data_IF_146987405579
#
_entry.id   IF_146987405579
#
_cell.length_a   1.000
_cell.length_b   1.000
_cell.length_c   1.000
_cell.angle_alpha   90.00
_cell.angle_beta   90.00
_cell.angle_gamma   90.00
#
_symmetry.space_group_name_H-M   'P 1'
#
loop_
_entity.id
_entity.type
_entity.pdbx_description
1 polymer ?
#
# COMPACT_ATOMS: atom_id res chain seq x y z
N UNK A 1 -16.39 28.44 5.92
CA UNK A 1 -16.00 27.53 4.91
C UNK A 1 -16.36 26.28 4.22
N UNK A 2 -16.73 26.62 2.93
CA UNK A 2 -17.28 25.26 2.29
C UNK A 2 -16.66 23.79 2.95
N UNK A 3 -17.32 22.84 3.01
CA UNK A 3 -16.74 21.49 3.28
C UNK A 3 -16.06 21.04 2.23
N UNK A 4 -15.08 20.35 2.61
CA UNK A 4 -13.40 19.60 1.52
C UNK A 4 -14.38 18.83 0.81
N UNK A 5 -15.32 18.64 0.58
CA UNK A 5 -15.95 17.52 -0.81
C UNK A 5 -16.97 18.69 -1.85
N UNK A 6 -17.34 20.00 -0.97
CA UNK A 6 -18.03 20.96 -1.83
C UNK A 6 -17.14 21.48 -2.69
N UNK A 7 -15.82 22.00 -1.89
CA UNK A 7 -14.80 22.78 -2.78
C UNK A 7 -14.85 21.89 -3.98
N UNK A 8 -14.18 20.55 -3.57
CA UNK A 8 -13.92 19.43 -4.36
C UNK A 8 -14.81 19.21 -5.69
N UNK A 9 -16.12 19.01 -5.71
CA UNK A 9 -17.18 19.40 -6.41
C UNK A 9 -17.23 20.25 -7.77
N UNK A 10 -16.59 21.63 -7.45
CA UNK A 10 -16.65 23.10 -8.12
C UNK A 10 -15.25 22.87 -9.33
N UNK A 11 -14.32 21.92 -9.03
CA UNK A 11 -13.38 21.87 -9.82
C UNK A 11 -13.48 21.21 -10.86
N UNK A 12 -13.10 21.71 -12.32
CA UNK A 12 -12.93 21.20 -13.18
C UNK A 12 -11.61 20.27 -13.80
N UNK A 13 -11.34 19.05 -13.45
CA UNK A 13 -10.38 18.71 -13.20
C UNK A 13 -9.68 18.57 -14.88
N UNK A 14 -8.17 18.41 -14.96
CA UNK A 14 -7.68 18.29 -15.73
C UNK A 14 -7.74 16.90 -16.45
N UNK A 15 -7.30 16.52 -17.64
CA UNK A 15 -6.74 15.04 -17.60
C UNK A 15 -5.40 14.37 -17.24
N UNK A 16 -5.53 13.45 -16.30
CA UNK A 16 -3.98 12.86 -16.27
C UNK A 16 -3.13 13.00 -17.10
N UNK A 17 -3.17 12.94 -18.60
CA UNK A 17 -2.34 12.77 -19.53
C UNK A 17 -1.90 14.39 -19.73
N UNK A 18 -2.59 15.26 -19.46
CA UNK A 18 -2.30 16.83 -19.27
C UNK A 18 -1.65 17.38 -18.54
N UNK A 19 -1.61 16.59 -17.64
CA UNK A 19 -0.36 16.93 -16.55
C UNK A 19 0.36 15.94 -16.67
N UNK A 20 0.60 14.68 -16.95
CA UNK A 20 1.59 14.02 -17.30
C UNK A 20 2.55 14.65 -18.01
N UNK A 21 1.94 15.29 -19.50
CA UNK A 21 2.66 15.93 -20.59
C UNK A 21 3.51 17.10 -19.60
N UNK A 22 2.79 17.77 -18.96
CA UNK A 22 3.55 19.06 -18.20
C UNK A 22 4.82 18.72 -17.52
N UNK A 23 4.83 17.08 -16.98
CA UNK A 23 6.27 16.46 -16.47
C UNK A 23 6.88 15.79 -17.27
N UNK A 24 6.64 16.05 -18.47
CA UNK A 24 7.34 15.03 -19.95
C UNK A 24 7.50 13.87 -20.19
N UNK A 25 6.24 13.67 -19.57
CA UNK A 25 5.60 11.83 -19.62
C UNK A 25 4.68 12.19 -20.68
N UNK A 26 4.74 10.91 -21.71
CA UNK A 26 4.04 10.55 -23.12
C UNK A 26 2.97 9.87 -22.84
N UNK A 27 1.87 9.39 -23.52
CA UNK A 27 0.93 8.87 -23.40
C UNK A 27 1.35 7.15 -23.20
N UNK A 28 1.91 7.02 -23.39
CA UNK A 28 2.85 5.57 -23.29
C UNK A 28 3.75 4.79 -22.25
N UNK A 29 3.91 6.57 -21.73
CA UNK A 29 4.37 6.20 -20.55
C UNK A 29 3.56 5.87 -19.02
N UNK A 30 2.23 6.30 -19.68
CA UNK A 30 0.61 6.51 -18.78
C UNK A 30 -0.08 5.02 -18.59
N UNK A 31 -0.57 4.44 -17.60
CA UNK A 31 -1.69 3.35 -17.92
C UNK A 31 -2.43 3.79 -17.11
N UNK A 32 -3.73 4.18 -17.82
CA UNK A 32 -4.73 5.45 -17.31
C UNK A 32 -5.69 4.16 -16.72
N UNK A 33 -6.16 4.78 -15.42
CA UNK A 33 -7.04 4.56 -14.27
C UNK A 33 -8.76 5.47 -14.55
N UNK A 34 -8.77 5.37 -15.49
CA UNK A 34 -10.44 6.18 -16.34
C UNK A 34 -9.18 7.92 -16.45
N UNK A 35 -10.21 9.19 -16.43
CA UNK A 35 -9.61 9.84 -17.24
C UNK A 35 -8.49 10.60 -16.53
N UNK A 36 -8.28 10.71 -15.03
CA UNK A 36 -7.73 11.48 -14.06
C UNK A 36 -7.00 10.82 -13.27
N UNK A 37 -6.42 9.22 -12.90
CA UNK A 37 -5.82 8.79 -12.62
C UNK A 37 -4.65 7.85 -13.47
N UNK A 38 -3.44 7.81 -13.45
CA UNK A 38 -2.96 6.88 -14.21
C UNK A 38 -1.84 6.36 -13.39
N UNK A 39 -1.17 4.90 -13.51
CA UNK A 39 0.20 4.56 -12.63
C UNK A 39 1.16 4.82 -13.75
N UNK A 40 2.62 4.84 -13.58
CA UNK A 40 3.31 5.46 -14.40
C UNK A 40 4.40 3.97 -14.82
N UNK A 41 4.54 3.63 -16.43
CA UNK A 41 5.27 2.64 -16.86
C UNK A 41 6.89 2.23 -16.29
N UNK A 42 7.20 1.06 -16.13
CA UNK A 42 8.29 0.36 -15.65
C UNK A 42 9.40 1.46 -16.67
N UNK A 43 8.82 1.31 -17.88
CA UNK A 43 10.07 1.88 -19.16
C UNK A 43 10.00 3.37 -18.75
N UNK A 44 8.77 3.87 -18.07
CA UNK A 44 8.84 5.53 -17.93
C UNK A 44 9.60 5.52 -16.76
N UNK A 45 9.99 4.78 -15.83
CA UNK A 45 10.56 5.13 -14.58
C UNK A 45 12.05 4.96 -14.64
N UNK A 46 12.58 3.86 -15.57
CA UNK A 46 14.06 3.40 -16.45
C UNK A 46 14.22 4.81 -16.99
N UNK A 47 13.57 5.61 -18.01
CA UNK A 47 14.11 6.44 -18.53
C UNK A 47 14.41 7.48 -17.78
N UNK A 48 14.38 7.86 -16.58
CA UNK A 48 14.59 8.87 -15.53
C UNK A 48 15.41 8.68 -14.79
N UNK A 49 15.92 7.39 -14.73
CA UNK A 49 17.18 7.02 -13.29
C UNK A 49 18.14 8.14 -13.58
N UNK A 50 18.96 7.66 -14.61
CA UNK A 50 19.65 8.71 -15.28
C UNK A 50 20.11 10.19 -15.27
N UNK A 51 18.41 10.55 -15.13
CA UNK A 51 18.23 12.39 -14.82
C UNK A 51 19.08 12.76 -12.91
N UNK A 52 19.55 14.19 -13.11
CA UNK A 52 20.22 14.86 -12.23
C UNK A 52 18.65 14.28 -11.34
N UNK A 53 18.79 14.54 -9.71
CA UNK A 53 17.58 14.37 -8.63
C UNK A 53 17.84 15.53 -8.29
N UNK A 54 16.08 16.23 -8.13
CA UNK A 54 15.68 17.20 -7.92
C UNK A 54 15.77 17.53 -6.43
N UNK A 55 15.41 18.70 -5.72
CA UNK A 55 15.22 18.86 -4.33
C UNK A 55 14.69 18.12 -3.46
N UNK A 56 14.85 17.44 -2.42
CA UNK A 56 13.80 16.93 -1.25
C UNK A 56 13.60 17.85 -0.72
N UNK A 57 12.03 18.35 -0.42
CA UNK A 57 11.94 19.15 0.79
C UNK A 57 10.88 17.91 1.78
N UNK A 58 11.17 17.96 3.03
CA UNK A 58 10.44 16.97 3.97
C UNK A 58 9.29 17.72 4.94
N UNK A 59 8.32 17.58 4.77
CA UNK A 59 6.85 18.06 5.74
C UNK A 59 6.53 17.40 6.39
N UNK A 60 6.79 17.90 7.68
CA UNK A 60 6.99 17.09 9.12
C UNK A 60 5.71 17.76 10.31
N UNK A 61 5.54 17.69 11.16
CA UNK A 61 4.87 18.05 12.38
C UNK A 61 5.40 18.07 13.30
N UNK A 62 4.45 18.56 14.59
CA UNK A 62 4.92 17.92 16.13
C UNK A 62 4.13 16.68 16.38
N UNK A 63 4.09 16.51 17.69
CA UNK A 63 3.11 15.50 18.18
C UNK A 63 1.83 15.62 18.34
N UNK A 64 1.14 15.05 17.06
CA UNK A 64 -0.22 15.14 17.07
C UNK A 64 -0.98 15.26 18.41
N UNK A 65 -1.98 16.31 18.44
CA UNK A 65 -3.30 16.60 19.02
C UNK A 65 -4.66 16.80 18.60
N UNK A 66 -5.48 16.59 19.23
CA UNK A 66 -6.92 16.78 19.02
C UNK A 66 -7.15 17.97 18.00
N UNK A 67 -6.83 18.67 18.03
CA UNK A 67 -6.81 19.85 17.17
C UNK A 67 -6.85 19.70 15.62
N UNK A 68 -5.78 19.09 15.27
CA UNK A 68 -5.79 18.30 14.29
C UNK A 68 -4.87 19.95 13.91
N UNK A 69 -3.03 19.26 13.30
CA UNK A 69 -2.29 19.94 12.81
C UNK A 69 -1.84 20.10 11.06
N UNK A 70 -2.91 19.36 10.42
CA UNK A 70 -3.04 20.20 9.14
C UNK A 70 -1.80 19.45 8.01
N UNK A 71 -1.10 18.80 8.26
CA UNK A 71 0.30 18.36 7.77
C UNK A 71 -0.08 18.36 5.94
N UNK A 72 -0.72 17.25 5.52
CA UNK A 72 -0.93 16.89 4.26
C UNK A 72 -1.34 18.35 3.34
N UNK A 73 -2.50 18.99 4.47
CA UNK A 73 -2.90 20.60 3.84
C UNK A 73 -1.49 21.21 3.11
N UNK A 74 -0.67 21.33 4.48
CA UNK A 74 0.87 21.99 4.34
C UNK A 74 1.69 21.30 2.99
N UNK A 75 1.74 20.35 2.87
CA UNK A 75 2.40 19.65 1.98
C UNK A 75 2.43 20.01 0.22
N UNK A 76 0.85 20.03 0.06
CA UNK A 76 -0.14 20.05 -0.98
C UNK A 76 -0.01 21.32 -1.29
N UNK A 77 -0.37 22.59 -0.35
CA UNK A 77 -0.47 24.11 -0.29
C UNK A 77 0.99 24.60 -0.66
N UNK A 78 2.26 24.23 0.05
CA UNK A 78 3.48 24.21 -0.65
C UNK A 78 4.25 23.78 -1.94
N UNK A 79 3.13 22.77 -2.39
CA UNK A 79 4.19 22.86 -3.98
C UNK A 79 3.06 23.07 -4.41
N UNK A 80 2.08 23.81 -4.35
CA UNK A 80 0.87 24.82 -5.23
C UNK A 80 1.58 25.75 -5.46
N UNK A 81 2.29 26.14 -4.27
CA UNK A 81 2.57 27.82 -3.89
C UNK A 81 4.59 27.95 -4.72
N UNK A 82 5.06 26.61 -4.57
CA UNK A 82 6.31 26.50 -5.70
C UNK A 82 6.40 26.70 -6.82
N UNK A 83 5.28 26.17 -7.37
CA UNK A 83 4.35 25.96 -8.97
C UNK A 83 3.94 27.66 -9.20
N UNK A 84 3.38 28.05 -9.06
CA UNK A 84 2.68 29.99 -8.31
C UNK A 84 4.67 30.51 -8.56
N UNK A 85 5.21 29.97 -8.04
CA UNK A 85 6.98 31.00 -8.37
C UNK A 85 7.38 30.46 -9.25
N UNK A 86 6.66 29.32 -10.48
CA UNK A 86 7.85 29.24 -11.06
C UNK A 86 8.32 28.39 -11.17
N UNK A 87 9.10 27.49 -9.99
CA UNK A 87 9.15 26.29 -9.80
C UNK A 87 8.45 25.30 -10.21
N UNK A 88 9.00 23.62 -10.94
CA UNK A 88 8.71 22.67 -11.07
C UNK A 88 8.67 21.95 -9.97
N UNK A 89 7.16 21.69 -9.09
CA UNK A 89 7.10 21.00 -8.16
C UNK A 89 6.12 19.64 -8.04
N UNK A 90 6.06 18.13 -7.62
CA UNK A 90 5.69 17.73 -7.22
C UNK A 90 5.43 17.16 -5.87
N UNK A 91 4.57 16.95 -5.12
CA UNK A 91 3.99 16.17 -4.31
C UNK A 91 3.64 15.12 -3.87
N UNK A 92 4.52 14.25 -2.97
CA UNK A 92 3.86 12.78 -2.89
C UNK A 92 3.81 12.25 -1.53
N UNK A 93 2.32 11.90 -1.64
CA UNK A 93 1.38 11.51 -0.55
C UNK A 93 1.44 10.12 -0.35
N UNK A 94 0.83 9.40 0.67
CA UNK A 94 0.51 8.05 1.10
C UNK A 94 -0.83 7.88 0.84
N UNK A 95 -1.65 7.01 -0.16
CA UNK A 95 -2.80 6.09 0.18
C UNK A 95 -3.46 6.53 1.61
N UNK A 96 -4.36 6.64 1.21
CA UNK A 96 -5.09 5.98 2.92
C UNK A 96 -6.05 5.09 2.66
N UNK A 97 -6.07 4.33 3.87
CA UNK A 97 -6.62 3.29 4.14
C UNK A 97 -7.86 3.36 3.79
N UNK A 98 -9.11 2.20 3.43
CA UNK A 98 -10.67 2.46 3.40
C UNK A 98 -11.21 2.11 4.35
N UNK A 99 -10.73 1.04 5.40
CA UNK A 99 -11.27 0.96 6.78
C UNK A 99 -11.48 2.40 7.34
N UNK A 100 -10.65 3.37 7.66
CA UNK A 100 -10.83 4.55 8.43
C UNK A 100 -11.94 4.89 7.63
N UNK A 101 -12.33 5.52 6.32
CA UNK A 101 -13.09 6.37 5.29
C UNK A 101 -14.59 5.90 5.89
N UNK A 102 -14.86 4.98 5.96
CA UNK A 102 -16.26 4.46 6.74
C UNK A 102 -16.45 4.36 8.10
N UNK A 103 -15.09 5.11 9.21
CA UNK A 103 -15.16 5.06 10.27
C UNK A 103 -15.29 6.72 10.78
N UNK A 104 -14.40 7.52 11.62
CA UNK A 104 -14.33 8.38 11.96
C UNK A 104 -13.87 9.68 11.25
N UNK A 105 -13.07 9.17 10.44
CA UNK A 105 -11.57 9.95 9.98
C UNK A 105 -12.17 10.33 8.16
N UNK A 106 -12.63 11.61 8.31
CA UNK A 106 -12.24 11.93 6.87
C UNK A 106 -11.32 12.31 5.81
N UNK A 107 -11.18 12.47 4.80
CA UNK A 107 -10.15 11.83 3.41
C UNK A 107 -8.83 12.53 4.24
N UNK A 108 -7.64 11.50 3.84
CA UNK A 108 -6.22 12.23 3.66
C UNK A 108 -5.46 12.96 2.75
N UNK A 109 -6.52 13.72 1.76
CA UNK A 109 -5.72 14.00 0.96
C UNK A 109 -5.89 15.72 0.35
N UNK A 110 -5.95 16.15 2.05
CA UNK A 110 -5.33 16.85 2.39
C UNK A 110 -6.80 18.20 2.87
N UNK A 111 -7.01 19.73 2.79
CA UNK A 111 -8.32 20.07 3.33
C UNK A 111 -7.99 21.70 2.15
N UNK A 112 -9.42 22.32 2.08
CA UNK A 112 -9.61 23.76 1.89
C UNK A 112 -9.34 23.50 0.26
N UNK A 113 -8.43 24.28 0.07
CA UNK A 113 -8.09 24.77 -1.39
C UNK A 113 -7.21 23.76 -1.61
N UNK A 114 -6.38 23.40 -0.71
CA UNK A 114 -5.22 22.77 -0.45
C UNK A 114 -5.48 21.31 -0.76
N UNK A 115 -6.35 20.64 -1.75
CA UNK A 115 -6.31 18.81 -1.74
C UNK A 115 -5.86 18.14 -3.27
N UNK A 116 -5.87 16.92 -2.97
CA UNK A 116 -5.28 16.12 -3.86
C UNK A 116 -6.74 15.53 -4.92
N UNK A 117 -7.09 15.48 -5.67
CA UNK A 117 -8.30 14.82 -6.42
C UNK A 117 -8.14 14.08 -7.36
N UNK A 118 -8.79 13.09 -7.93
CA UNK A 118 -10.79 13.27 -7.34
C UNK A 118 -10.23 11.97 -5.72
N UNK A 119 -11.08 13.04 -5.08
CA UNK A 119 -11.14 12.47 -3.77
C UNK A 119 -11.47 11.74 -3.10
N UNK A 120 -12.83 11.19 -3.85
CA UNK A 120 -13.59 9.81 -3.95
C UNK A 120 -12.94 8.01 -4.23
N UNK A 121 -12.07 8.89 -5.35
CA UNK A 121 -11.65 7.46 -5.66
C UNK A 121 -10.35 6.91 -4.51
N UNK A 122 -9.64 8.19 -4.80
CA UNK A 122 -8.16 8.38 -3.50
C UNK A 122 -9.01 7.29 -2.61
N UNK A 123 -9.77 7.74 -1.88
CA UNK A 123 -10.11 7.26 -0.32
C UNK A 123 -11.01 5.67 -0.47
N UNK A 124 -10.95 5.54 -1.46
CA UNK A 124 -12.17 3.85 -2.03
C UNK A 124 -11.05 3.05 -2.42
N UNK A 125 -10.97 2.67 -3.89
CA UNK A 125 -10.36 1.77 -4.22
C UNK A 125 -9.64 2.20 -4.56
N UNK A 126 -8.99 3.63 -5.13
CA UNK A 126 -7.89 3.59 -6.29
C UNK A 126 -7.52 3.33 -7.05
N UNK A 127 -6.01 2.70 -7.12
CA UNK A 127 -5.63 2.01 -8.35
C UNK A 127 -5.71 0.22 -8.17
N UNK A 128 -6.26 0.34 -6.35
CA UNK A 128 -6.17 -1.51 -6.26
C UNK A 128 -4.86 -1.77 -5.39
N UNK A 129 -4.30 -0.96 -5.24
CA UNK A 129 -2.62 -0.99 -4.59
C UNK A 129 -3.05 -2.06 -3.26
N UNK A 130 -3.69 -1.50 -2.86
CA UNK A 130 -4.00 -2.21 -1.04
C UNK A 130 -4.75 -3.57 -1.42
N UNK A 131 -5.57 -3.58 -2.63
CA UNK A 131 -6.27 -4.53 -2.79
C UNK A 131 -5.01 -5.69 -3.42
N UNK A 132 -4.29 -5.42 -3.92
CA UNK A 132 -2.85 -6.23 -4.59
C UNK A 132 -1.88 -6.97 -3.09
N UNK A 133 -2.07 -5.81 -2.13
CA UNK A 133 -0.97 -6.12 -0.79
C UNK A 133 -2.09 -7.19 0.18
N UNK A 134 -3.27 -6.89 0.24
CA UNK A 134 -4.10 -7.59 1.27
C UNK A 134 -4.08 -8.76 0.48
N UNK A 135 -4.22 -9.74 -1.26
CA UNK A 135 -4.43 -10.96 -1.71
C UNK A 135 -3.32 -11.01 -1.31
N UNK A 136 -1.48 -10.25 -1.68
CA UNK A 136 -0.32 -11.19 -1.67
C UNK A 136 -0.12 -11.37 0.02
N UNK A 137 -0.59 -10.74 0.71
CA UNK A 137 -0.38 -11.15 2.04
C UNK A 137 -1.11 -12.22 2.48
N UNK A 138 -2.51 -12.41 2.43
CA UNK A 138 -3.10 -13.66 2.61
C UNK A 138 -3.23 -14.75 1.66
N UNK A 139 -2.27 -14.39 0.55
CA UNK A 139 -1.81 -15.98 -0.48
C UNK A 139 -0.73 -16.36 0.36
N UNK A 140 0.61 -15.41 1.31
CA UNK A 140 1.04 -16.07 1.79
C UNK A 140 1.20 -16.74 2.83
N UNK A 141 -0.40 -16.34 3.41
CA UNK A 141 -0.67 -17.12 4.96
C UNK A 141 -1.21 -18.53 4.30
N UNK A 142 -2.02 -18.46 3.30
CA UNK A 142 -2.74 -19.59 2.98
C UNK A 142 -1.85 -20.52 2.43
N UNK A 143 -0.09 -20.41 1.46
CA UNK A 143 1.01 -20.76 1.67
C UNK A 143 1.41 -21.78 2.54
N UNK A 144 1.67 -20.91 3.90
CA UNK A 144 1.60 -21.35 5.16
C UNK A 144 1.23 -22.29 5.41
N UNK A 145 0.13 -22.29 5.76
CA UNK A 145 -1.12 -23.20 6.36
C UNK A 145 -1.33 -25.02 5.71
N UNK A 146 -1.82 -24.24 4.02
CA UNK A 146 -1.23 -25.30 3.47
C UNK A 146 0.06 -26.10 3.62
N UNK A 147 0.86 -25.33 3.80
CA UNK A 147 2.22 -26.56 3.78
C UNK A 147 2.07 -27.18 5.13
N UNK A 148 1.48 -26.74 6.54
CA UNK A 148 1.45 -27.28 7.84
C UNK A 148 0.54 -28.40 7.25
N UNK A 149 -1.14 -28.18 6.75
CA UNK A 149 -1.11 -29.16 5.91
C UNK A 149 -0.76 -30.43 5.79
N UNK A 150 -0.34 -30.25 4.60
CA UNK A 150 0.71 -31.54 3.77
C UNK A 150 2.13 -31.83 3.83
N UNK A 151 1.84 -32.28 5.11
CA UNK A 151 2.84 -32.82 5.58
C UNK A 151 4.31 -32.01 6.18
N UNK A 152 3.63 -30.40 6.64
CA UNK A 152 4.83 -30.00 7.54
C UNK A 152 6.40 -30.16 6.96
N UNK A 153 6.89 -30.54 6.31
CA UNK A 153 8.56 -30.37 5.88
C UNK A 153 9.12 -29.73 6.27
N UNK A 154 9.03 -28.29 7.08
CA UNK A 154 9.68 -27.41 7.55
C UNK A 154 9.63 -27.21 9.00
N UNK A 155 8.44 -28.47 9.33
CA UNK A 155 8.78 -28.26 11.03
C UNK A 155 8.35 -27.23 11.32
N UNK A 156 7.28 -26.35 10.79
CA UNK A 156 6.78 -25.44 11.15
C UNK A 156 5.82 -25.61 12.67
N UNK A 157 6.08 -25.02 13.77
CA UNK A 157 5.33 -24.73 15.01
C UNK A 157 4.04 -24.28 14.34
N UNK A 158 2.90 -24.61 14.66
CA UNK A 158 1.51 -23.76 14.19
C UNK A 158 1.37 -23.25 14.92
N UNK A 159 1.76 -22.87 16.83
CA UNK A 159 1.55 -22.09 17.80
C UNK A 159 2.98 -21.09 17.42
N UNK A 160 4.00 -21.10 16.73
CA UNK A 160 4.73 -19.67 16.53
C UNK A 160 4.70 -19.63 15.31
N UNK A 161 3.86 -19.81 14.61
CA UNK A 161 3.56 -18.60 13.09
C UNK A 161 3.10 -17.35 13.31
N UNK A 162 4.12 -16.65 13.14
CA UNK A 162 3.79 -14.99 13.51
C UNK A 162 3.34 -14.21 12.17
N UNK A 163 2.77 -14.91 11.07
CA UNK A 163 2.74 -14.20 10.18
C UNK A 163 0.47 -14.15 10.07
N UNK A 164 -0.13 -13.16 10.45
CA UNK A 164 -1.51 -12.73 10.38
C UNK A 164 -1.59 -12.68 8.45
N UNK A 165 -2.90 -13.03 8.56
CA UNK A 165 -4.09 -12.02 7.52
C UNK A 165 -4.38 -10.94 7.58
N UNK A 166 -4.66 -10.07 6.21
CA UNK A 166 -5.08 -9.10 6.52
C UNK A 166 -6.26 -8.33 6.10
N UNK A 167 -7.42 -7.58 5.94
CA UNK A 167 -7.99 -6.88 5.55
C UNK A 167 -8.35 -5.45 6.25
N UNK A 168 -9.00 -4.92 4.90
CA UNK A 168 -9.05 -3.04 4.88
C UNK A 168 -9.56 -2.94 5.49
N UNK A 169 -10.40 -3.07 6.74
CA UNK A 169 -11.85 -2.53 6.94
C UNK A 169 -11.14 -3.11 8.92
N UNK A 170 -12.20 -2.07 9.24
CA UNK A 170 -12.21 -1.35 11.00
C UNK A 170 -12.57 -2.79 11.75
N UNK A 171 -12.55 -4.06 11.34
CA UNK A 171 -12.80 -5.11 12.09
C UNK A 171 -12.42 -5.27 13.12
N UNK A 172 -13.12 -5.18 14.87
CA UNK A 172 -12.33 -5.69 15.91
C UNK A 172 -12.42 -7.17 16.25
N UNK A 173 -13.48 -7.74 15.71
CA UNK A 173 -13.64 -9.47 16.01
C UNK A 173 -12.96 -10.25 15.32
N UNK A 174 -11.67 -9.46 14.68
CA UNK A 174 -11.12 -10.73 13.71
C UNK A 174 -9.64 -9.93 14.69
N UNK A 175 -9.46 -9.46 15.61
CA UNK A 175 -8.08 -9.51 16.13
C UNK A 175 -7.51 -10.42 16.39
N UNK A 176 -8.44 -11.44 17.29
CA UNK A 176 -8.03 -13.16 17.67
C UNK A 176 -8.74 -14.17 17.32
N UNK A 177 -8.51 -14.87 16.62
CA UNK A 177 -9.45 -16.28 16.14
C UNK A 177 -8.84 -17.23 16.33
N UNK A 178 -9.54 -18.70 15.92
CA UNK A 178 -8.90 -19.84 15.74
C UNK A 178 -9.11 -20.29 14.63
N UNK A 179 -8.48 -20.53 13.41
CA UNK A 179 -8.67 -20.90 12.20
C UNK A 179 -8.19 -22.68 11.99
N UNK A 180 -8.45 -23.27 11.14
CA UNK A 180 -8.64 -24.65 10.62
C UNK A 180 -9.45 -25.50 11.30
N UNK A 181 -10.46 -25.15 11.46
CA UNK A 181 -11.63 -25.81 12.47
C UNK A 181 -12.39 -26.74 11.51
N UNK A 182 -13.12 -28.04 12.08
CA UNK A 182 -14.29 -28.36 11.08
C UNK A 182 -13.30 -30.07 10.81
N UNK A 183 -12.43 -30.24 10.94
CA UNK A 183 -11.64 -31.64 11.09
C UNK A 183 -10.60 -31.90 10.07
N UNK A 184 -10.03 -32.58 9.41
CA UNK A 184 -8.76 -33.45 9.29
C UNK A 184 -8.59 -32.98 8.23
N UNK A 185 -9.90 -32.47 7.22
CA UNK A 185 -9.81 -32.01 5.57
C UNK A 185 -9.48 -30.63 6.18
N UNK A 186 -9.96 -30.27 6.56
CA UNK A 186 -10.52 -28.68 7.02
C UNK A 186 -9.12 -27.41 7.29
N UNK A 187 -8.06 -28.04 7.90
CA UNK A 187 -6.82 -27.71 8.18
C UNK A 187 -6.24 -28.02 9.50
N UNK A 188 -5.31 -27.23 9.85
CA UNK A 188 -4.85 -27.74 11.26
C UNK A 188 -5.11 -26.54 12.70
N UNK A 189 -6.47 -26.66 13.56
CA UNK A 189 -6.31 -25.88 14.57
C UNK A 189 -5.23 -24.93 15.43
N UNK A 190 -5.25 -23.12 14.99
CA UNK A 190 -4.46 -22.80 15.17
C UNK A 190 -4.93 -21.45 15.84
N UNK A 191 -4.03 -20.58 16.87
CA UNK A 191 -4.56 -19.56 17.03
C UNK A 191 -3.97 -18.42 15.78
N UNK A 192 -4.59 -17.33 15.36
CA UNK A 192 -4.81 -16.29 14.15
C UNK A 192 -4.91 -15.08 14.40
N UNK A 193 -5.02 -14.04 13.65
CA UNK A 193 -5.77 -12.75 13.79
C UNK A 193 -5.33 -12.39 12.23
N UNK A 194 -6.08 -11.37 12.17
CA UNK A 194 -6.27 -10.13 11.49
C UNK A 194 -5.55 -8.62 11.72
N UNK A 195 -4.65 -8.33 10.95
CA UNK A 195 -4.37 -6.94 10.90
C UNK A 195 -4.94 -5.84 9.87
N UNK A 196 -5.13 -4.71 9.92
CA UNK A 196 -5.66 -3.83 8.56
C UNK A 196 -4.35 -4.03 7.65
N UNK A 197 -4.66 -4.21 6.19
CA UNK A 197 -3.56 -4.13 5.34
C UNK A 197 -2.66 -3.08 5.24
N UNK A 198 -2.61 -1.86 5.30
CA UNK A 198 -1.58 -1.06 5.82
C UNK A 198 -0.34 -0.96 6.68
N UNK A 199 -0.74 -2.34 8.15
CA UNK A 199 0.17 -2.45 8.45
C UNK A 199 1.03 -3.90 8.45
N UNK A 200 0.84 -4.61 7.18
CA UNK A 200 1.16 -5.61 6.86
C UNK A 200 2.80 -5.65 6.25
N UNK A 201 3.90 -6.26 6.78
CA UNK A 201 4.88 -5.98 5.96
C UNK A 201 5.32 -6.14 4.52
N UNK A 202 4.26 -6.85 4.07
CA UNK A 202 4.09 -6.71 2.15
C UNK A 202 3.76 -5.01 2.22
N UNK A 203 3.22 -4.38 2.92
CA UNK A 203 2.86 -2.32 2.11
C UNK A 203 4.24 -1.86 2.83
N UNK A 204 5.10 -2.31 3.93
CA UNK A 204 6.68 -1.49 4.29
C UNK A 204 7.18 -2.49 3.16
N UNK A 205 7.19 -3.50 2.60
CA UNK A 205 7.94 -3.63 1.73
C UNK A 205 7.76 -3.21 0.28
N UNK A 206 6.54 -3.03 -0.23
CA UNK A 206 6.10 -2.07 -1.37
C UNK A 206 6.80 -0.80 -1.00
N UNK A 207 6.73 0.10 -0.24
CA UNK A 207 7.02 1.18 0.06
C UNK A 207 8.49 1.05 0.22
N UNK A 208 9.15 0.49 0.02
CA UNK A 208 11.04 0.10 0.88
C UNK A 208 11.54 0.01 -0.73
N UNK A 209 10.81 -0.98 -1.40
CA UNK A 209 11.27 -1.89 -2.73
C UNK A 209 11.58 -0.89 -4.19
N UNK A 210 13.07 -0.67 -4.37
CA UNK A 210 13.16 -0.01 -5.71
C UNK A 210 12.47 -0.12 -6.86
N UNK A 211 12.58 -1.72 -7.26
CA UNK A 211 12.50 -2.43 -8.22
C UNK A 211 11.63 -3.75 -7.96
N UNK A 212 11.17 -4.86 -9.19
CA UNK A 212 10.61 -6.07 -9.02
C UNK A 212 11.47 -7.00 -8.30
N UNK A 213 13.16 -7.03 -8.31
CA UNK A 213 13.77 -7.71 -7.86
C UNK A 213 14.41 -7.43 -6.43
N UNK A 214 14.42 -6.22 -5.76
CA UNK A 214 14.38 -6.06 -4.53
C UNK A 214 12.96 -6.33 -3.76
N UNK A 215 11.87 -6.48 -4.20
CA UNK A 215 10.64 -6.64 -4.24
C UNK A 215 10.88 -7.99 -3.74
N UNK A 216 10.83 -9.44 -4.67
CA UNK A 216 11.27 -10.51 -4.41
C UNK A 216 12.10 -10.94 -3.49
N UNK A 217 13.01 -10.19 -3.32
CA UNK A 217 13.97 -10.58 -2.68
C UNK A 217 13.81 -10.16 -0.94
N UNK A 218 13.04 -8.68 -0.61
CA UNK A 218 12.60 -8.23 0.75
C UNK A 218 11.73 -9.99 0.94
N UNK A 219 10.70 -9.92 -0.14
CA UNK A 219 9.34 -10.84 0.25
C UNK A 219 10.11 -12.37 0.89
N UNK A 220 11.04 -13.03 -0.01
CA UNK A 220 11.93 -14.60 0.05
C UNK A 220 12.45 -14.25 1.48
N UNK A 221 12.82 -12.43 2.18
CA UNK A 221 13.89 -12.78 3.89
C UNK A 221 12.14 -12.45 4.89
N UNK A 222 11.30 -12.61 4.09
CA UNK A 222 9.97 -12.63 5.83
C UNK A 222 10.38 -13.37 6.36
N UNK A 223 10.46 -13.38 7.51
CA UNK A 223 10.56 -14.58 8.82
C UNK A 223 8.74 -14.95 9.22
N UNK A 224 8.23 -15.67 8.39
CA UNK A 224 6.76 -16.64 8.17
C UNK A 224 6.45 -17.27 10.04
N UNK A 225 7.11 -17.39 10.93
CA UNK A 225 7.13 -18.22 11.81
C UNK A 225 8.75 -18.67 12.57
N UNK A 226 8.44 -20.01 13.23
CA UNK A 226 9.76 -20.36 13.93
C UNK A 226 9.05 -22.14 13.90
N UNK A 227 9.76 -23.26 13.90
CA UNK A 227 9.98 -24.40 13.99
C UNK A 227 9.91 -24.93 15.39
N UNK A 228 9.27 -26.23 15.56
CA UNK A 228 9.80 -26.56 16.94
C UNK A 228 10.72 -26.72 17.84
N UNK A 229 11.92 -26.26 17.08
CA UNK A 229 13.09 -26.62 17.25
C UNK A 229 13.79 -24.67 17.80
N UNK A 230 12.80 -23.95 17.37
CA UNK A 230 12.83 -22.68 17.37
C UNK A 230 13.72 -21.94 16.50
N UNK A 231 14.10 -22.66 15.06
CA UNK A 231 14.82 -21.85 14.02
C UNK A 231 13.80 -20.73 13.19
N UNK A 232 13.69 -19.79 13.13
CA UNK A 232 13.16 -18.94 11.90
C UNK A 232 13.03 -19.59 10.44
N UNK A 233 11.73 -19.43 10.30
CA UNK A 233 11.52 -19.84 8.93
C UNK A 233 10.96 -19.23 8.06
N UNK A 234 11.94 -18.80 7.37
CA UNK A 234 11.99 -17.72 5.78
C UNK A 234 10.72 -18.21 4.81
N UNK A 235 10.21 -16.94 4.37
CA UNK A 235 9.19 -17.01 2.79
C UNK A 235 9.76 -17.81 1.91
N UNK A 236 11.55 -17.89 1.78
CA UNK A 236 11.94 -18.36 1.05
C UNK A 236 11.87 -19.59 0.93
N UNK A 237 12.07 -20.18 1.74
CA UNK A 237 12.18 -21.74 2.04
C UNK A 237 10.85 -22.75 1.92
N UNK A 238 9.66 -21.95 1.40
CA UNK A 238 8.09 -22.10 0.71
C UNK A 238 8.24 -22.14 -0.42
N UNK A 239 9.21 -21.23 -0.87
CA UNK A 239 9.76 -20.84 -2.63
C UNK A 239 8.44 -20.13 -3.13
N UNK A 240 7.72 -19.32 -2.36
CA UNK A 240 6.64 -18.65 -3.69
C UNK A 240 6.67 -17.30 -3.69
N UNK A 241 8.02 -16.88 -3.08
CA UNK A 241 8.14 -15.12 -3.33
C UNK A 241 8.12 -15.07 -4.51
N UNK A 242 8.38 -15.45 -5.49
CA UNK A 242 7.77 -15.13 -7.18
C UNK A 242 6.47 -15.37 -6.66
N UNK A 243 5.95 -15.84 -6.33
CA UNK A 243 4.09 -15.89 -6.75
C UNK A 243 3.57 -14.36 -6.18
N UNK A 244 4.03 -14.11 -4.88
CA UNK A 244 3.60 -12.98 -4.20
C UNK A 244 4.18 -11.64 -5.12
N UNK A 245 5.23 -11.90 -5.02
CA UNK A 245 5.92 -10.45 -5.80
C UNK A 245 4.56 -10.30 -7.04
N UNK A 246 4.90 -11.35 -7.59
CA UNK A 246 3.57 -11.09 -8.99
C UNK A 246 2.39 -10.49 -8.90
N UNK A 247 1.73 -10.77 -7.44
CA UNK A 247 0.48 -10.30 -7.76
C UNK A 247 0.87 -8.36 -7.02
N UNK A 248 1.69 -8.19 -6.85
CA UNK A 248 2.13 -6.80 -6.75
C UNK A 248 2.79 -5.89 -7.80
N UNK A 249 3.32 -6.73 -8.60
CA UNK A 249 3.83 -6.20 -10.37
C UNK A 249 2.87 -4.42 -10.86
N UNK A 250 1.70 -4.52 -10.84
CA UNK A 250 0.74 -2.96 -11.04
C UNK A 250 1.02 -2.56 -9.64
N UNK A 251 1.04 -2.82 -8.62
CA UNK A 251 0.81 -2.01 -7.68
C UNK A 251 2.33 -1.09 -7.08
N UNK A 252 3.21 -2.07 -7.49
CA UNK A 252 4.53 -1.25 -7.25
C UNK A 252 5.15 0.12 -8.17
N UNK A 253 4.13 -0.03 -9.34
CA UNK A 253 3.84 1.31 -10.03
C UNK A 253 3.20 2.64 -9.22
N UNK A 254 4.06 3.82 -9.63
CA UNK A 254 3.52 4.77 -8.43
C UNK A 254 2.66 5.76 -9.47
#
# INVERSE_FOLDING_TARGET
MPADIDIAKTISLKSITEIGRNLGLDENDLELYGKFKAKITYEALEKVKSRPEGKLILVSAITPTPAGEGKTTVSIGLSQALNRLGKKSIVAIREPSLGPVFGIKGGAAGGGYSQVLPMEDINLHFTGDFHAVTSANNTLAAFIDNHIHNGNELGIDPRRVTWKRVLDVNDRSLRNVIIGLGGRTQGIPREGGFDITPASEIMAILCLSKDMTELKERIGNITIGFTYDGKPVLEKELGFEGSIAALLKDALKP
#
